data_IF_017498715615
#
_entry.id   IF_017498715615
#
_cell.length_a   1.000
_cell.length_b   1.000
_cell.length_c   1.000
_cell.angle_alpha   90.00
_cell.angle_beta   90.00
_cell.angle_gamma   90.00
#
_symmetry.space_group_name_H-M   'P 1'
#
loop_
_entity.id
_entity.type
_entity.pdbx_description
1 polymer ?
#
# COMPACT_ATOMS: atom_id res chain seq x y z
N UNK A 1 -17.22 -34.18 -13.26
CA UNK A 1 -17.37 -33.39 -13.40
C UNK A 1 -17.60 -32.60 -13.32
N UNK A 2 -17.26 -32.86 -13.71
CA UNK A 2 -17.13 -31.48 -13.16
C UNK A 2 -16.77 -30.99 -13.34
N UNK A 3 -15.82 -30.96 -12.63
CA UNK A 3 -15.53 -30.22 -11.86
C UNK A 3 -14.97 -29.81 -11.83
N UNK A 4 -14.71 -30.21 -11.98
CA UNK A 4 -14.91 -29.26 -11.34
C UNK A 4 -13.95 -28.52 -11.55
N UNK A 5 -13.82 -28.88 -11.81
CA UNK A 5 -13.59 -27.95 -11.29
C UNK A 5 -12.81 -27.43 -11.31
N UNK A 6 -12.74 -27.97 -10.99
CA UNK A 6 -12.45 -26.88 -10.49
C UNK A 6 -12.18 -26.21 -10.36
N UNK A 7 -12.00 -26.19 -10.62
CA UNK A 7 -11.48 -25.11 -10.53
C UNK A 7 -10.89 -25.18 -9.92
N UNK A 8 -11.23 -24.75 -9.97
CA UNK A 8 -10.15 -24.36 -9.32
C UNK A 8 -9.42 -23.88 -10.06
N UNK A 9 -9.57 -23.64 -10.00
CA UNK A 9 -9.13 -23.21 -10.42
C UNK A 9 -9.26 -22.55 -10.57
N UNK A 10 -9.16 -22.66 -10.20
CA UNK A 10 -9.41 -20.77 -10.65
C UNK A 10 -8.73 -20.45 -9.49
N UNK A 11 -9.15 -20.10 -9.51
CA UNK A 11 -7.86 -19.31 -8.54
C UNK A 11 -6.71 -19.54 -9.30
N UNK A 12 -6.41 -20.38 -9.59
CA UNK A 12 -5.27 -20.91 -9.96
C UNK A 12 -4.48 -19.99 -11.38
N UNK A 13 -5.27 -19.30 -11.97
CA UNK A 13 -5.08 -18.22 -12.83
C UNK A 13 -4.52 -17.08 -12.45
N UNK A 14 -4.39 -17.01 -11.15
CA UNK A 14 -4.17 -15.50 -10.58
C UNK A 14 -2.67 -15.89 -10.14
N UNK A 15 -2.25 -17.41 -9.88
CA UNK A 15 -1.03 -17.68 -9.98
C UNK A 15 -0.27 -17.90 -10.85
N UNK A 16 -0.60 -17.85 -11.81
CA UNK A 16 0.07 -18.34 -13.03
C UNK A 16 0.88 -17.04 -14.02
N UNK A 17 0.22 -16.12 -13.58
CA UNK A 17 0.71 -14.37 -13.92
C UNK A 17 1.07 -13.75 -12.94
N UNK A 18 2.82 -14.38 -12.81
CA UNK A 18 3.59 -13.34 -11.90
C UNK A 18 3.19 -11.93 -12.13
N UNK A 19 3.55 -11.15 -11.08
CA UNK A 19 3.44 -9.60 -10.84
C UNK A 19 5.09 -8.99 -11.84
N UNK A 20 4.82 -7.91 -12.54
CA UNK A 20 5.84 -7.04 -12.71
C UNK A 20 6.30 -6.94 -11.64
N UNK A 21 7.58 -6.27 -12.23
CA UNK A 21 8.95 -5.56 -11.33
C UNK A 21 7.86 -4.45 -10.43
N UNK A 22 7.50 -3.29 -11.01
CA UNK A 22 6.90 -2.70 -10.64
C UNK A 22 6.17 -3.23 -9.09
N UNK A 23 4.96 -3.90 -10.08
CA UNK A 23 3.91 -4.36 -9.21
C UNK A 23 4.30 -4.94 -8.02
N UNK A 24 4.93 -5.56 -7.88
CA UNK A 24 5.98 -6.32 -6.91
C UNK A 24 6.76 -5.38 -6.01
N UNK A 25 7.23 -4.18 -6.50
CA UNK A 25 7.74 -3.14 -6.05
C UNK A 25 6.47 -2.67 -5.26
N UNK A 26 5.72 -2.00 -5.67
CA UNK A 26 3.97 -1.49 -5.19
C UNK A 26 3.71 -2.21 -4.25
N UNK A 27 3.28 -3.76 -4.15
CA UNK A 27 2.80 -4.88 -3.35
C UNK A 27 3.60 -4.68 -1.81
N UNK A 28 5.12 -4.84 -2.11
CA UNK A 28 6.00 -4.52 -1.05
C UNK A 28 5.96 -3.44 0.01
N UNK A 29 5.99 -1.89 -1.08
CA UNK A 29 6.11 -0.94 -0.18
C UNK A 29 4.03 -0.72 0.36
N UNK A 30 3.42 -1.25 -0.44
CA UNK A 30 2.06 -1.30 0.80
C UNK A 30 1.99 -1.77 1.87
N UNK A 31 2.95 -2.87 2.15
CA UNK A 31 2.89 -3.85 3.08
C UNK A 31 4.27 -3.04 4.24
N UNK A 32 4.74 -2.73 3.76
CA UNK A 32 6.48 -1.70 4.90
C UNK A 32 4.91 -0.47 5.25
N UNK A 33 4.37 0.42 4.81
CA UNK A 33 4.10 1.24 5.35
C UNK A 33 3.61 1.39 6.82
N UNK A 34 2.50 0.41 6.97
CA UNK A 34 1.71 0.01 8.34
C UNK A 34 2.77 -0.20 9.48
N UNK A 35 3.30 -1.36 8.88
CA UNK A 35 5.41 -1.62 9.95
C UNK A 35 5.58 -0.37 10.45
N UNK A 36 5.84 0.51 9.30
CA UNK A 36 6.86 1.79 9.76
C UNK A 36 5.94 2.64 10.66
N UNK A 37 4.30 2.52 10.65
CA UNK A 37 3.90 3.07 11.65
C UNK A 37 4.23 2.22 13.37
N UNK A 38 4.63 1.65 13.29
CA UNK A 38 4.55 0.27 14.29
C UNK A 38 5.67 0.59 14.93
N UNK A 39 6.70 -0.04 13.96
CA UNK A 39 8.15 -0.35 14.67
C UNK A 39 9.27 0.63 14.11
N UNK A 40 8.77 2.09 13.31
CA UNK A 40 9.49 2.57 12.75
C UNK A 40 10.60 2.25 12.03
N UNK A 41 12.09 2.51 12.14
CA UNK A 41 13.22 1.72 11.36
C UNK A 41 13.72 0.34 11.88
N UNK A 42 13.08 -0.35 12.92
CA UNK A 42 13.35 -1.65 13.25
C UNK A 42 12.87 -2.56 12.88
N UNK A 43 12.19 -1.90 12.07
CA UNK A 43 11.74 -3.18 11.08
C UNK A 43 12.57 -3.95 10.52
N UNK A 44 12.09 -5.51 10.34
CA UNK A 44 13.27 -6.50 10.15
C UNK A 44 12.98 -7.30 8.69
N UNK A 45 13.91 -7.75 8.08
CA UNK A 45 13.26 -8.09 6.46
C UNK A 45 12.11 -9.37 6.31
N UNK A 46 12.13 -9.54 7.52
CA UNK A 46 11.33 -10.81 7.61
C UNK A 46 9.58 -10.86 7.77
N UNK A 47 9.85 -9.37 9.19
CA UNK A 47 8.95 -8.87 9.00
C UNK A 47 8.26 -8.07 7.45
N UNK A 48 9.24 -7.45 7.05
CA UNK A 48 8.55 -7.09 5.57
C UNK A 48 7.87 -8.37 4.47
N UNK A 49 8.73 -9.04 4.19
CA UNK A 49 8.30 -10.52 3.81
C UNK A 49 7.41 -10.87 4.30
N UNK A 50 7.03 -11.26 5.43
CA UNK A 50 5.84 -11.80 5.99
C UNK A 50 4.65 -10.64 5.82
N UNK A 51 4.72 -9.75 5.67
CA UNK A 51 3.62 -8.70 5.94
C UNK A 51 3.50 -8.85 3.92
N UNK A 52 4.44 -8.53 3.27
CA UNK A 52 4.08 -8.78 1.54
C UNK A 52 3.82 -10.14 1.13
N UNK A 53 3.51 -11.07 1.75
CA UNK A 53 3.61 -12.50 1.63
C UNK A 53 4.25 -13.20 0.88
N UNK A 54 5.81 -12.86 0.56
CA UNK A 54 6.76 -13.60 -0.32
C UNK A 54 7.92 -13.90 0.34
N UNK A 55 8.72 -14.29 0.31
CA UNK A 55 10.31 -14.77 0.85
C UNK A 55 10.83 -13.50 0.61
N UNK A 56 11.71 -14.05 1.56
CA UNK A 56 12.78 -12.38 2.04
C UNK A 56 13.66 -12.27 1.01
N UNK A 57 14.44 -13.73 -0.02
CA UNK A 57 14.94 -13.17 -1.07
C UNK A 57 14.10 -12.45 -1.94
N UNK A 58 12.65 -12.72 -2.40
CA UNK A 58 12.26 -12.13 -3.36
C UNK A 58 12.29 -10.09 -2.77
N UNK A 59 11.76 -9.84 -2.17
CA UNK A 59 12.21 -8.61 -1.24
C UNK A 59 13.22 -8.02 -1.36
N UNK A 60 14.92 -8.82 -1.56
CA UNK A 60 15.76 -8.03 -1.83
C UNK A 60 16.20 -7.95 -3.54
N UNK A 61 15.78 -8.93 -4.10
CA UNK A 61 15.43 -9.09 -5.59
C UNK A 61 14.82 -7.58 -6.20
N UNK A 62 13.79 -7.53 -4.76
CA UNK A 62 13.30 -6.28 -5.87
C UNK A 62 13.65 -4.76 -5.09
N UNK A 63 14.25 -4.91 -4.22
CA UNK A 63 14.87 -3.26 -3.92
C UNK A 63 16.57 -3.32 -3.15
N UNK A 64 16.65 -4.55 -3.34
CA UNK A 64 18.33 -4.58 -3.15
C UNK A 64 18.84 -4.44 -1.24
N UNK A 65 17.90 -3.42 -0.48
CA UNK A 65 18.58 -3.09 0.54
C UNK A 65 17.54 -2.52 1.24
N UNK A 66 17.07 -3.04 2.65
CA UNK A 66 15.95 -2.95 3.84
C UNK A 66 16.21 -1.15 3.33
N UNK A 67 17.12 -0.22 3.87
CA UNK A 67 17.28 0.49 3.83
C UNK A 67 16.49 1.61 2.40
N UNK A 68 16.52 0.95 1.11
CA UNK A 68 16.03 1.30 0.05
C UNK A 68 14.47 1.00 -0.07
N UNK A 69 13.52 0.14 0.67
CA UNK A 69 12.61 0.00 1.27
C UNK A 69 11.94 0.80 2.17
N UNK A 70 12.46 1.33 2.86
CA UNK A 70 11.54 2.31 3.99
C UNK A 70 11.95 3.44 3.23
N UNK A 71 12.72 3.80 2.42
CA UNK A 71 12.95 5.57 1.51
C UNK A 71 11.80 5.04 0.77
N UNK A 72 11.39 4.41 -0.12
CA UNK A 72 10.91 4.14 -0.98
C UNK A 72 9.58 4.52 0.07
N UNK A 73 9.15 3.74 0.74
CA UNK A 73 7.58 3.68 1.65
C UNK A 73 7.21 5.08 2.26
N UNK A 74 8.36 5.87 2.61
CA UNK A 74 8.48 7.27 3.29
C UNK A 74 8.01 7.99 1.60
N UNK A 75 9.03 7.51 0.56
CA UNK A 75 8.44 8.62 -0.36
C UNK A 75 6.96 8.63 -0.74
N UNK A 76 6.28 7.12 -1.17
CA UNK A 76 5.18 7.01 -1.11
C UNK A 76 4.36 7.81 0.03
N UNK A 77 4.55 7.42 0.68
CA UNK A 77 3.50 8.13 2.18
C UNK A 77 3.66 9.69 1.86
N UNK A 78 4.66 10.32 1.66
CA UNK A 78 4.29 11.65 1.60
C UNK A 78 4.07 12.16 0.53
N UNK A 79 4.23 11.45 -0.88
CA UNK A 79 2.91 12.17 -2.33
C UNK A 79 1.93 12.60 -1.68
N UNK A 80 1.94 13.76 -2.27
CA UNK A 80 0.88 14.53 -2.01
C UNK A 80 -0.30 14.64 -2.82
N UNK A 81 -0.02 13.35 -4.20
CA UNK A 81 -0.53 13.93 -5.00
C UNK A 81 -2.18 12.74 -4.60
N UNK A 82 -2.13 11.72 -4.42
CA UNK A 82 -3.22 11.22 -3.75
C UNK A 82 -3.98 12.13 -2.74
N UNK A 83 -3.84 13.09 -1.94
CA UNK A 83 -4.37 13.89 -0.94
C UNK A 83 -4.93 14.97 -2.21
N UNK A 84 -3.96 15.78 -3.24
CA UNK A 84 -4.36 16.88 -3.74
C UNK A 84 -6.01 15.97 -4.61
N UNK A 85 -5.81 15.02 -5.17
CA UNK A 85 -6.92 14.67 -5.89
C UNK A 85 -8.15 14.66 -5.15
N UNK A 86 -8.27 14.08 -4.06
CA UNK A 86 -9.12 13.96 -3.35
C UNK A 86 -9.64 15.12 -3.04
N UNK A 87 -8.69 16.48 -2.31
CA UNK A 87 -9.63 17.80 -2.47
C UNK A 87 -9.50 18.56 -3.69
N UNK A 88 -9.44 18.17 -4.68
CA UNK A 88 -9.58 18.57 -5.78
C UNK A 88 -11.24 17.97 -6.59
N UNK A 89 -11.54 16.26 -5.84
CA UNK A 89 -12.66 16.26 -6.16
C UNK A 89 -13.96 16.42 -4.83
N UNK A 90 -13.64 17.11 -4.01
CA UNK A 90 -14.86 17.90 -3.60
C UNK A 90 -15.70 19.27 -4.09
N UNK A 91 -16.92 19.15 -4.01
CA UNK A 91 -17.84 20.07 -5.20
C UNK A 91 -17.55 21.31 -4.97
N UNK A 92 -16.97 21.98 -6.06
CA UNK A 92 -16.78 23.25 -5.81
C UNK A 92 -18.16 24.30 -5.40
N UNK A 93 -19.64 23.69 -5.52
CA UNK A 93 -20.77 24.12 -5.64
C UNK A 93 -20.91 24.32 -3.96
N UNK A 94 -20.29 23.23 -2.94
CA UNK A 94 -20.72 23.22 -2.13
C UNK A 94 -20.48 24.45 -1.32
N UNK A 95 -21.31 24.75 -0.32
CA UNK A 95 -21.05 26.33 1.07
C UNK A 95 -19.52 25.91 1.65
N UNK A 96 -18.93 27.11 2.22
CA UNK A 96 -17.79 27.00 2.90
C UNK A 96 -17.54 26.00 4.12
N UNK A 97 -18.99 25.96 5.14
CA UNK A 97 -18.65 25.17 5.93
C UNK A 97 -18.85 23.40 5.50
N UNK A 98 -19.64 23.22 4.47
CA UNK A 98 -19.59 21.69 4.31
C UNK A 98 -18.41 21.29 3.17
N UNK A 99 -17.53 22.20 2.69
CA UNK A 99 -16.29 22.29 2.45
C UNK A 99 -15.46 21.76 2.95
N UNK A 100 -15.52 22.64 4.35
CA UNK A 100 -14.41 22.58 5.55
C UNK A 100 -14.39 21.27 5.97
N UNK A 101 -16.02 21.14 6.47
CA UNK A 101 -15.72 19.43 6.55
C UNK A 101 -15.79 18.09 6.04
N UNK A 102 -15.86 18.53 4.54
CA UNK A 102 -15.21 17.47 3.67
C UNK A 102 -13.23 16.98 3.77
N UNK A 103 -13.11 18.74 4.00
CA UNK A 103 -11.41 18.46 4.01
C UNK A 103 -11.12 17.92 5.36
N UNK A 104 -11.88 18.41 6.56
CA UNK A 104 -11.81 17.64 7.80
C UNK A 104 -11.92 16.25 7.79
N UNK A 105 -12.88 15.27 7.31
CA UNK A 105 -13.24 14.45 7.26
C UNK A 105 -11.78 13.39 6.27
N UNK A 106 -11.39 13.88 5.35
CA UNK A 106 -10.09 13.70 4.08
C UNK A 106 -9.18 13.53 5.50
N UNK A 107 -9.20 14.31 6.24
CA UNK A 107 -7.82 14.56 6.94
C UNK A 107 -7.62 13.75 7.77
N UNK A 108 -8.94 13.37 8.71
CA UNK A 108 -8.95 12.71 9.60
C UNK A 108 -8.61 11.09 9.77
N UNK A 109 -8.87 10.95 7.89
CA UNK A 109 -9.14 9.47 7.94
C UNK A 109 -7.72 9.43 7.00
N UNK A 110 -7.04 9.94 6.61
CA UNK A 110 -5.70 9.96 6.31
C UNK A 110 -4.79 9.89 7.73
N UNK A 111 -5.02 10.62 8.54
CA UNK A 111 -3.80 10.41 9.64
C UNK A 111 -4.55 10.09 10.61
N UNK A 112 -5.48 9.47 10.80
CA UNK A 112 -6.24 7.95 11.62
C UNK A 112 -5.56 7.04 11.15
N UNK A 113 -5.48 6.37 10.14
CA UNK A 113 -4.72 5.48 9.38
C UNK A 113 -2.86 5.44 10.40
N UNK A 114 -2.55 6.51 10.60
CA UNK A 114 -0.54 6.98 10.61
C UNK A 114 -1.04 6.58 12.12
N UNK A 115 -1.69 7.33 12.79
CA UNK A 115 -1.27 7.38 14.65
C UNK A 115 -2.32 6.35 15.15
N UNK A 116 -3.14 5.82 14.66
CA UNK A 116 -3.79 4.42 15.44
C UNK A 116 -3.05 3.32 16.25
#
# INVERSE_FOLDING_TARGET
>A
MPQVIHPRAESIGTRAKPLSVEERQASIIDAVIPLLAVHGRDISSKQIAEAAGVAEGTVFRAFGDKDSIIAAAIAKFLDPEPLRDELRAIDGDLDLHSKVLAIITIMQRRFGEIFR
#
